data_IF_112227399092
#
_entry.id   IF_112227399092
#
_cell.length_a   1.000
_cell.length_b   1.000
_cell.length_c   1.000
_cell.angle_alpha   90.00
_cell.angle_beta   90.00
_cell.angle_gamma   90.00
#
_symmetry.space_group_name_H-M   'P 1'
#
loop_
_entity.id
_entity.type
_entity.pdbx_description
1 polymer ?
#
# COMPACT_ATOMS: atom_id res chain seq x y z
N UNK A 1 4.57 6.82 13.68
CA UNK A 1 4.76 6.94 12.41
C UNK A 1 5.40 6.64 11.64
N UNK A 2 4.55 5.30 10.59
CA UNK A 2 5.25 4.44 10.08
C UNK A 2 5.48 5.39 8.53
N UNK A 3 6.63 4.87 7.26
CA UNK A 3 6.65 5.57 5.72
C UNK A 3 5.59 4.84 5.15
N UNK A 4 4.80 5.92 4.72
CA UNK A 4 3.82 6.24 3.68
C UNK A 4 4.22 5.60 2.47
N UNK A 5 3.49 5.33 1.25
CA UNK A 5 3.85 4.64 -0.06
C UNK A 5 2.73 5.50 -0.20
N UNK A 6 2.45 6.96 0.31
CA UNK A 6 1.41 7.58 -0.85
C UNK A 6 2.19 8.97 -1.09
N UNK A 7 1.58 10.08 -1.45
CA UNK A 7 2.11 11.35 -1.58
C UNK A 7 1.71 12.38 -0.68
N UNK A 8 1.22 11.62 0.67
CA UNK A 8 1.83 12.14 2.30
C UNK A 8 3.09 11.62 2.64
N UNK A 9 3.91 11.63 3.01
CA UNK A 9 4.81 10.67 3.57
C UNK A 9 4.95 11.25 5.33
N UNK A 10 3.94 11.10 6.48
CA UNK A 10 3.95 12.08 7.45
C UNK A 10 5.17 11.82 8.37
N UNK A 11 5.99 10.45 7.91
CA UNK A 11 7.31 9.82 8.95
C UNK A 11 8.45 10.92 8.16
N UNK A 12 8.30 11.39 6.71
CA UNK A 12 9.44 12.42 6.68
C UNK A 12 8.91 13.96 7.03
N UNK A 13 7.90 14.18 7.20
CA UNK A 13 7.50 15.60 7.54
C UNK A 13 7.37 15.46 8.99
N UNK A 14 8.14 14.93 9.40
CA UNK A 14 8.22 15.29 11.36
C UNK A 14 9.44 14.87 11.45
N UNK A 15 9.85 13.93 10.87
CA UNK A 15 11.59 13.27 10.99
C UNK A 15 12.47 13.90 9.99
N UNK A 16 12.03 14.65 8.27
CA UNK A 16 12.96 14.44 7.50
C UNK A 16 13.32 13.56 7.10
N UNK A 17 13.20 12.10 7.32
CA UNK A 17 13.31 11.07 7.30
C UNK A 17 12.76 10.70 5.38
N UNK A 18 13.93 10.46 5.10
CA UNK A 18 12.93 10.03 3.11
C UNK A 18 12.86 8.63 2.56
N UNK A 19 13.99 7.86 3.45
CA UNK A 19 13.95 6.17 2.97
C UNK A 19 12.92 5.59 3.46
N UNK A 20 12.88 4.68 2.59
CA UNK A 20 11.36 3.77 2.25
C UNK A 20 11.22 3.14 3.12
N UNK A 21 11.53 3.08 4.16
CA UNK A 21 11.64 1.91 5.90
C UNK A 21 11.74 2.14 6.84
N UNK A 22 10.97 2.75 7.55
CA UNK A 22 11.46 4.27 9.15
C UNK A 22 9.80 3.82 9.78
N UNK A 23 10.59 3.83 10.88
CA UNK A 23 9.29 4.11 12.23
C UNK A 23 9.48 5.00 13.07
N UNK A 24 8.85 6.17 13.06
CA UNK A 24 9.36 7.51 14.51
C UNK A 24 8.24 6.92 15.27
N UNK A 25 8.68 7.17 16.90
CA UNK A 25 8.46 7.40 18.08
C UNK A 25 8.40 8.55 18.90
N UNK A 26 7.35 9.61 18.91
CA UNK A 26 8.24 11.17 19.38
C UNK A 26 7.43 10.68 20.87
N UNK A 27 8.12 11.08 21.86
CA UNK A 27 8.04 11.36 23.15
C UNK A 27 8.31 12.80 23.69
N UNK A 28 8.16 12.95 25.12
CA UNK A 28 8.12 14.50 25.24
C UNK A 28 9.51 14.55 25.57
N UNK A 29 10.62 14.26 25.50
CA UNK A 29 12.26 14.46 25.75
C UNK A 29 12.99 13.92 25.25
N UNK A 30 12.52 12.77 24.09
CA UNK A 30 13.49 11.70 23.21
C UNK A 30 12.89 11.68 22.00
N UNK A 31 12.57 11.73 20.60
CA UNK A 31 12.17 11.40 19.56
C UNK A 31 12.98 10.16 18.72
N UNK A 32 12.73 8.81 18.72
CA UNK A 32 13.40 7.92 17.90
C UNK A 32 12.84 7.52 16.65
N UNK A 33 13.73 7.09 16.05
CA UNK A 33 13.59 6.69 14.19
C UNK A 33 14.01 4.94 14.30
N UNK A 34 12.95 4.44 14.13
CA UNK A 34 13.63 3.13 14.32
C UNK A 34 13.69 2.73 12.31
N UNK A 35 14.91 1.95 11.23
CA UNK A 35 14.86 1.90 10.35
C UNK A 35 15.75 0.80 10.25
N UNK A 36 15.60 0.02 9.15
CA UNK A 36 16.95 -0.61 9.00
C UNK A 36 18.43 -0.39 8.29
N UNK A 37 19.06 -1.35 8.34
CA UNK A 37 20.44 -1.21 7.71
C UNK A 37 21.09 -0.21 6.21
N UNK A 38 20.27 -0.35 5.29
CA UNK A 38 20.21 0.43 4.25
C UNK A 38 19.95 2.15 4.76
N UNK A 39 19.88 2.45 5.55
CA UNK A 39 19.23 3.82 5.81
C UNK A 39 20.21 4.56 7.36
N UNK A 40 20.83 4.12 7.57
CA UNK A 40 21.68 4.41 9.27
C UNK A 40 22.41 5.42 8.93
N UNK A 41 23.04 5.74 7.48
CA UNK A 41 23.75 6.92 7.58
C UNK A 41 23.25 7.95 6.92
N UNK A 42 22.11 7.78 5.90
CA UNK A 42 21.03 8.66 5.39
C UNK A 42 20.16 9.11 6.67
N UNK A 43 19.69 8.73 7.46
CA UNK A 43 18.61 8.66 8.59
C UNK A 43 19.47 9.45 10.04
N UNK A 44 20.88 9.80 10.06
CA UNK A 44 21.81 9.94 10.80
C UNK A 44 21.95 11.69 10.38
N UNK A 45 21.91 11.85 8.87
CA UNK A 45 22.27 12.86 8.62
C UNK A 45 20.77 13.52 8.13
N UNK A 46 19.82 13.12 7.40
CA UNK A 46 18.29 13.62 7.78
C UNK A 46 17.65 14.28 9.15
N UNK A 47 17.46 13.53 9.84
CA UNK A 47 17.16 13.07 10.95
C UNK A 47 17.68 14.29 12.07
N UNK A 48 19.31 14.33 11.74
CA UNK A 48 20.31 14.93 12.64
C UNK A 48 19.83 14.56 14.02
N UNK A 49 20.51 15.87 14.80
CA UNK A 49 20.76 15.60 17.02
C UNK A 49 19.00 15.21 17.14
N UNK A 50 18.18 15.52 16.15
CA UNK A 50 16.55 15.49 16.92
C UNK A 50 16.32 13.63 16.78
N UNK A 51 16.70 12.89 16.64
CA UNK A 51 16.28 11.51 16.71
C UNK A 51 17.63 10.80 17.11
N UNK A 52 16.95 9.72 18.29
CA UNK A 52 18.03 8.78 18.37
C UNK A 52 17.65 7.75 17.50
N UNK A 53 18.41 7.31 16.35
CA UNK A 53 18.55 6.24 15.23
C UNK A 53 18.58 4.87 16.00
N UNK A 54 17.71 3.80 15.52
CA UNK A 54 17.71 2.54 15.85
C UNK A 54 17.58 1.48 15.08
N UNK A 55 18.08 0.34 15.06
CA UNK A 55 17.73 -0.59 13.97
C UNK A 55 16.46 -1.25 14.44
N UNK A 56 15.68 -1.30 13.16
CA UNK A 56 13.80 -1.74 13.47
C UNK A 56 13.76 -3.34 13.95
N UNK A 57 14.94 -4.44 13.82
CA UNK A 57 14.84 -5.45 14.48
C UNK A 57 15.07 -5.38 15.90
N UNK A 58 14.95 -4.05 16.67
CA UNK A 58 14.72 -4.02 17.95
C UNK A 58 13.76 -3.75 18.51
N UNK A 59 12.87 -2.93 17.64
CA UNK A 59 11.72 -2.39 18.52
C UNK A 59 10.63 -3.64 18.88
N UNK A 60 10.72 -4.90 18.38
CA UNK A 60 9.72 -5.79 19.08
C UNK A 60 10.18 -5.93 20.71
N UNK A 61 11.36 -5.54 20.88
CA UNK A 61 11.44 -6.04 22.56
C UNK A 61 12.50 -4.35 22.99
N UNK A 62 11.62 -3.58 22.23
CA UNK A 62 12.39 -2.07 22.66
C UNK A 62 11.75 -1.89 24.23
N UNK A 63 12.59 -1.69 25.12
CA UNK A 63 12.73 -1.33 26.52
C UNK A 63 13.13 0.44 26.85
N UNK A 64 13.75 1.16 25.74
CA UNK A 64 13.30 2.42 25.71
C UNK A 64 12.16 3.33 26.05
N UNK A 65 11.15 2.96 25.41
CA UNK A 65 9.15 3.51 26.11
C UNK A 65 8.31 2.43 26.34
N UNK A 66 9.06 1.85 27.67
CA UNK A 66 7.82 0.88 28.74
C UNK A 66 6.97 1.75 29.18
N UNK A 67 5.74 1.32 29.57
CA UNK A 67 4.80 2.03 30.37
C UNK A 67 4.47 3.33 30.05
N UNK A 68 4.03 3.32 28.42
CA UNK A 68 4.06 4.46 28.00
C UNK A 68 2.31 4.37 27.62
N UNK A 69 1.49 5.64 27.65
CA UNK A 69 0.13 5.47 26.84
C UNK A 69 0.35 6.41 25.10
N UNK A 70 1.02 5.36 24.07
CA UNK A 70 1.26 5.93 22.70
C UNK A 70 0.11 5.93 21.86
N UNK A 71 -0.37 7.35 21.35
CA UNK A 71 -1.18 7.57 20.34
C UNK A 71 -0.58 6.98 19.27
N UNK A 72 -2.00 6.71 18.62
CA UNK A 72 -1.77 6.17 16.98
C UNK A 72 -2.90 6.34 16.31
N UNK A 73 -2.75 6.80 14.98
CA UNK A 73 -3.67 6.81 14.18
C UNK A 73 -4.13 5.15 13.57
N UNK A 74 -5.44 4.93 13.45
CA UNK A 74 -6.11 3.80 13.91
C UNK A 74 -6.32 3.14 11.85
N UNK A 75 -6.32 4.88 11.11
CA UNK A 75 -6.24 3.70 10.20
C UNK A 75 -4.95 3.48 9.00
N UNK A 76 -3.36 3.95 10.10
CA UNK A 76 -2.59 3.73 8.90
C UNK A 76 -1.91 2.31 9.89
N UNK A 77 -2.58 1.54 11.34
CA UNK A 77 -2.04 0.35 11.55
C UNK A 77 -3.14 -0.67 11.53
N UNK A 78 -2.26 -1.74 11.67
CA UNK A 78 -2.80 -2.90 11.80
C UNK A 78 -3.06 -3.24 13.66
N UNK A 79 -4.43 -4.33 13.77
CA UNK A 79 -3.91 -4.84 14.97
C UNK A 79 -3.01 -5.81 15.27
N UNK A 80 -2.25 -6.48 14.75
CA UNK A 80 -1.35 -7.47 14.47
C UNK A 80 -0.57 -6.51 14.22
N UNK A 81 0.25 -5.36 13.65
CA UNK A 81 1.25 -4.75 14.14
C UNK A 81 1.39 -4.41 15.29
N UNK A 82 0.19 -3.41 15.82
CA UNK A 82 0.07 -3.27 17.21
C UNK A 82 0.69 -3.95 18.51
N UNK A 83 0.00 -5.51 18.03
CA UNK A 83 0.26 -6.58 18.98
C UNK A 83 1.62 -6.95 18.59
N UNK A 84 2.68 -6.72 18.23
CA UNK A 84 3.60 -7.40 17.40
C UNK A 84 4.86 -6.47 18.01
N UNK A 85 4.41 -4.84 18.04
CA UNK A 85 5.90 -4.15 18.19
C UNK A 85 5.30 -3.22 19.86
N UNK A 86 4.06 -2.96 20.14
CA UNK A 86 3.76 -2.24 20.97
C UNK A 86 2.72 -2.76 22.37
N UNK A 87 2.02 -3.65 22.63
CA UNK A 87 1.31 -4.23 23.60
C UNK A 87 1.70 -4.55 24.27
N UNK A 88 3.27 -5.19 24.30
CA UNK A 88 3.38 -6.13 25.43
C UNK A 88 4.14 -5.54 26.15
N UNK A 89 4.64 -4.07 26.37
CA UNK A 89 5.12 -2.96 27.14
C UNK A 89 4.10 -1.48 27.59
N UNK A 90 3.18 -1.32 26.74
CA UNK A 90 2.76 0.04 26.61
C UNK A 90 0.81 -0.24 26.44
N UNK A 91 0.28 0.99 26.63
CA UNK A 91 -1.00 1.57 26.28
C UNK A 91 -1.20 1.77 25.38
N UNK A 92 -2.45 1.77 24.30
CA UNK A 92 -2.63 2.37 23.19
C UNK A 92 -4.09 3.18 23.32
N UNK A 93 -3.78 4.18 22.89
CA UNK A 93 -4.70 5.15 22.43
C UNK A 93 -5.27 5.55 21.08
N UNK A 94 -6.29 5.62 20.94
CA UNK A 94 -6.37 5.73 18.93
C UNK A 94 -6.43 7.02 19.15
N UNK A 95 -5.89 7.86 18.38
CA UNK A 95 -6.29 9.24 17.72
C UNK A 95 -6.92 9.25 16.28
N UNK A 96 -7.98 9.76 16.11
CA UNK A 96 -9.02 9.62 15.28
C UNK A 96 -8.44 11.01 14.23
N UNK A 97 -8.14 12.02 14.57
CA UNK A 97 -7.55 13.01 13.98
C UNK A 97 -5.90 12.69 13.65
N UNK A 98 -4.99 12.74 12.88
CA UNK A 98 -3.99 12.90 13.05
C UNK A 98 -3.30 13.68 12.70
N UNK A 99 -2.65 14.18 13.98
CA UNK A 99 -1.77 15.29 14.33
C UNK A 99 -0.42 16.01 13.69
N UNK A 100 0.29 15.23 12.92
CA UNK A 100 0.50 15.98 11.57
C UNK A 100 -0.49 16.55 10.16
N UNK A 101 -1.56 16.17 10.15
CA UNK A 101 -2.33 16.60 9.32
C UNK A 101 -2.76 17.87 9.68
N UNK A 102 -3.17 17.92 11.29
CA UNK A 102 -3.67 19.36 11.77
C UNK A 102 -2.42 20.56 11.69
N UNK A 103 -1.22 19.76 11.88
CA UNK A 103 -0.02 21.02 11.90
C UNK A 103 0.32 21.57 10.15
N UNK A 104 0.23 20.76 9.65
CA UNK A 104 0.41 20.93 7.95
C UNK A 104 -0.59 21.52 7.08
N UNK A 105 -1.61 21.48 7.74
CA UNK A 105 -3.41 21.48 6.68
C UNK A 105 -2.92 20.98 5.45
N UNK A 106 -2.96 19.76 5.43
CA UNK A 106 -2.01 19.03 4.39
C UNK A 106 -3.53 19.06 3.39
N UNK A 107 -3.12 19.85 2.01
CA UNK A 107 -3.84 19.49 0.97
C UNK A 107 -3.71 18.78 -0.05
N UNK A 108 -4.37 17.81 -0.08
CA UNK A 108 -4.37 16.25 -0.89
C UNK A 108 -4.60 17.05 -2.56
N UNK A 109 -4.23 18.18 -3.31
CA UNK A 109 -5.01 17.80 -4.68
C UNK A 109 -4.75 16.76 -5.77
N UNK A 110 -4.57 15.54 -5.22
CA UNK A 110 -4.87 14.34 -6.10
C UNK A 110 -5.88 14.31 -7.12
N UNK A 111 -6.17 14.60 -7.77
CA UNK A 111 -7.06 14.21 -8.61
C UNK A 111 -6.87 13.85 -9.99
N UNK A 112 -5.65 12.69 -10.15
CA UNK A 112 -5.09 11.86 -11.04
C UNK A 112 -6.22 10.56 -11.54
N UNK A 113 -7.05 10.64 -12.34
CA UNK A 113 -8.14 9.63 -12.55
C UNK A 113 -7.48 7.92 -12.50
N UNK A 114 -8.49 7.40 -12.26
CA UNK A 114 -8.17 5.96 -12.36
C UNK A 114 -8.72 5.81 -13.48
N UNK A 115 -7.34 5.06 -13.90
CA UNK A 115 -7.48 3.63 -15.37
C UNK A 115 -7.63 2.66 -15.68
N UNK A 116 -9.15 2.10 -16.21
CA UNK A 116 -8.92 0.55 -16.93
C UNK A 116 -8.20 -0.08 -17.36
N UNK A 117 -7.76 -1.20 -17.52
CA UNK A 117 -6.75 -2.33 -18.45
C UNK A 117 -7.71 -3.00 -19.37
N UNK A 118 -7.59 -3.05 -20.55
CA UNK A 118 -8.29 -4.24 -20.93
C UNK A 118 -8.03 -5.65 -20.79
N UNK A 119 -8.79 -6.29 -21.35
CA UNK A 119 -8.75 -7.88 -21.26
C UNK A 119 -7.58 -8.30 -21.82
N UNK A 120 -7.46 -7.55 -22.99
CA UNK A 120 -5.94 -8.40 -23.67
C UNK A 120 -5.08 -7.76 -23.46
N UNK A 121 -4.71 -6.74 -22.17
CA UNK A 121 -3.63 -6.57 -21.88
C UNK A 121 -3.21 -7.53 -20.38
N UNK A 122 -4.54 -7.56 -19.67
CA UNK A 122 -4.20 -8.36 -18.01
C UNK A 122 -4.73 -9.84 -18.34
N UNK A 123 -5.36 -10.25 -19.51
CA UNK A 123 -5.62 -11.80 -19.76
C UNK A 123 -6.59 -12.44 -19.20
N UNK A 124 -7.56 -11.58 -18.44
CA UNK A 124 -8.79 -12.24 -17.39
C UNK A 124 -9.97 -10.95 -17.20
N UNK A 125 -10.94 -11.04 -17.48
CA UNK A 125 -11.76 -10.19 -16.85
C UNK A 125 -12.21 -10.39 -15.98
N UNK A 126 -12.11 -8.86 -15.15
CA UNK A 126 -12.95 -8.33 -13.89
C UNK A 126 -14.37 -9.43 -13.42
N UNK A 127 -15.20 -9.84 -14.52
CA UNK A 127 -16.06 -10.59 -13.59
C UNK A 127 -15.57 -12.36 -13.61
N UNK A 128 -14.50 -12.61 -14.28
CA UNK A 128 -13.88 -13.94 -13.97
C UNK A 128 -13.28 -13.74 -12.67
N UNK A 129 -12.59 -12.95 -11.98
CA UNK A 129 -12.01 -12.68 -11.35
C UNK A 129 -13.01 -12.53 -10.02
N UNK A 130 -13.92 -11.71 -10.57
CA UNK A 130 -15.39 -11.87 -9.32
C UNK A 130 -15.63 -12.98 -8.70
N UNK A 131 -15.78 -14.29 -9.68
CA UNK A 131 -16.24 -15.19 -9.30
C UNK A 131 -15.82 -16.20 -8.91
N UNK A 132 -14.14 -16.18 -8.87
CA UNK A 132 -13.48 -17.10 -7.64
C UNK A 132 -13.28 -16.19 -6.56
N UNK A 133 -13.90 -14.82 -6.08
CA UNK A 133 -14.03 -14.59 -5.23
C UNK A 133 -15.14 -14.95 -4.67
N UNK A 134 -16.45 -15.18 -5.45
CA UNK A 134 -17.37 -15.55 -5.08
C UNK A 134 -17.79 -16.88 -4.29
N UNK A 135 -16.84 -17.84 -5.12
CA UNK A 135 -16.52 -19.18 -5.08
C UNK A 135 -16.17 -19.34 -3.93
N UNK A 136 -14.83 -18.46 -3.36
CA UNK A 136 -14.14 -18.84 -2.25
C UNK A 136 -15.27 -18.11 -1.12
N UNK A 137 -15.86 -16.95 -1.25
CA UNK A 137 -16.87 -16.11 0.26
C UNK A 137 -18.00 -17.90 0.32
N UNK A 138 -18.66 -18.21 -0.65
CA UNK A 138 -19.22 -19.79 -0.48
C UNK A 138 -18.63 -20.46 -0.03
N UNK A 139 -17.86 -20.77 -0.28
CA UNK A 139 -16.94 -21.99 0.30
C UNK A 139 -16.50 -21.73 2.09
N UNK A 140 -16.05 -20.33 2.38
CA UNK A 140 -15.95 -19.79 3.91
C UNK A 140 -16.98 -19.07 4.28
N UNK A 141 -18.45 -19.59 3.48
CA UNK A 141 -19.80 -19.29 4.55
C UNK A 141 -19.88 -17.58 5.15
N UNK A 142 -19.23 -16.61 4.06
CA UNK A 142 -18.79 -15.49 4.73
C UNK A 142 -19.76 -14.57 3.35
N UNK A 143 -20.45 -13.29 4.05
CA UNK A 143 -20.99 -12.50 2.77
C UNK A 143 -20.37 -11.59 1.99
N UNK A 144 -19.28 -11.34 2.59
CA UNK A 144 -18.25 -10.10 2.10
C UNK A 144 -16.76 -10.79 2.10
N UNK A 145 -15.74 -9.96 1.18
CA UNK A 145 -14.38 -9.81 1.12
C UNK A 145 -14.07 -8.47 1.36
N UNK A 146 -13.51 -8.07 2.10
CA UNK A 146 -13.05 -6.76 2.17
C UNK A 146 -11.25 -6.87 1.74
N UNK A 147 -11.52 -6.03 0.89
CA UNK A 147 -9.82 -6.35 0.24
C UNK A 147 -9.36 -4.80 0.51
N UNK A 148 -8.28 -4.66 1.58
CA UNK A 148 -7.79 -3.16 2.12
C UNK A 148 -6.33 -3.30 1.44
N UNK A 149 -5.74 -3.99 0.64
CA UNK A 149 -3.98 -3.94 0.37
C UNK A 149 -4.90 -3.37 -1.42
N UNK A 150 -4.46 -2.11 -1.73
CA UNK A 150 -4.46 -1.42 -3.42
C UNK A 150 -4.21 -2.05 -4.46
N UNK A 151 -2.83 -2.67 -4.24
CA UNK A 151 -2.61 -3.53 -5.46
C UNK A 151 -3.34 -5.08 -5.48
N UNK A 152 -3.97 -5.23 -4.66
CA UNK A 152 -5.25 -6.88 -4.93
C UNK A 152 -6.64 -5.62 -5.29
N UNK A 153 -6.89 -4.98 -5.03
CA UNK A 153 -8.16 -3.79 -5.79
C UNK A 153 -7.50 -3.85 -7.44
N UNK A 154 -6.28 -3.46 -7.47
CA UNK A 154 -5.83 -2.77 -8.84
C UNK A 154 -6.10 -4.25 -9.93
N UNK A 155 -5.21 -5.16 -9.15
CA UNK A 155 -6.04 -6.53 -9.57
C UNK A 155 -7.10 -6.83 -10.44
N UNK A 156 -8.06 -6.97 -9.21
CA UNK A 156 -9.38 -7.53 -9.42
C UNK A 156 -10.39 -7.25 -10.11
N UNK A 157 -9.95 -5.48 -10.16
CA UNK A 157 -10.95 -4.66 -10.90
C UNK A 157 -10.11 -4.24 -12.05
N UNK A 158 -8.65 -4.56 -12.68
CA UNK A 158 -8.35 -3.97 -13.48
C UNK A 158 -7.99 -2.79 -13.87
N UNK A 159 -8.46 -2.12 -12.96
CA UNK A 159 -7.44 -0.34 -12.60
C UNK A 159 -6.37 -0.22 -12.16
N UNK A 160 -5.86 1.13 -12.41
CA UNK A 160 -4.56 1.65 -12.03
C UNK A 160 -4.75 3.07 -11.62
N UNK A 161 -4.17 3.49 -10.74
CA UNK A 161 -3.83 5.04 -10.71
C UNK A 161 -2.37 5.64 -10.20
N UNK A 162 -2.10 6.68 -10.24
CA UNK A 162 -0.57 7.47 -9.81
C UNK A 162 -0.62 7.78 -8.26
N UNK A 163 -1.57 7.19 -7.53
CA UNK A 163 -1.26 7.57 -6.13
C UNK A 163 0.13 7.20 -5.53
N UNK A 164 0.98 6.87 -6.17
CA UNK A 164 2.05 6.10 -5.36
C UNK A 164 3.24 6.71 -6.55
N UNK A 165 4.29 7.04 -5.44
CA UNK A 165 5.51 7.41 -6.71
C UNK A 165 6.00 6.57 -7.84
N UNK A 166 6.12 5.28 -7.31
CA UNK A 166 6.87 4.35 -8.16
C UNK A 166 5.73 3.21 -9.03
N UNK A 167 4.35 3.28 -8.23
CA UNK A 167 3.58 1.89 -9.00
C UNK A 167 2.26 2.49 -9.02
N UNK A 168 1.60 1.60 -10.33
CA UNK A 168 0.51 2.64 -10.71
C UNK A 168 -0.68 1.89 -9.85
N UNK A 169 -0.58 1.91 -8.89
CA UNK A 169 -1.73 1.38 -7.64
C UNK A 169 -2.62 2.59 -7.69
N UNK A 170 -4.09 2.42 -7.09
CA UNK A 170 -5.34 3.00 -6.97
C UNK A 170 -5.44 2.95 -5.44
N UNK A 171 -5.19 4.58 -4.85
CA UNK A 171 -5.18 4.04 -2.88
C UNK A 171 -6.69 4.69 -2.95
N UNK A 172 -7.80 3.02 -2.91
CA UNK A 172 -8.76 2.41 -2.95
C UNK A 172 -8.62 1.53 -1.66
N UNK A 173 -10.06 0.64 -1.83
CA UNK A 173 -10.40 -0.32 -0.90
C UNK A 173 -11.61 -1.03 -1.53
N UNK A 174 -11.66 -2.28 -1.76
CA UNK A 174 -13.04 -2.66 -2.67
C UNK A 174 -13.31 -4.02 -1.59
N UNK A 175 -14.93 -4.05 -1.64
CA UNK A 175 -16.22 -4.94 -1.00
C UNK A 175 -16.54 -5.50 -2.05
N UNK A 176 -15.90 -7.26 -1.73
CA UNK A 176 -16.64 -7.87 -3.30
C UNK A 176 -17.80 -8.90 -2.20
N UNK A 177 -18.74 -9.19 -2.54
CA UNK A 177 -19.75 -9.74 -2.02
C UNK A 177 -20.10 -10.87 -2.55
N UNK A 178 -20.64 -12.16 -1.94
CA UNK A 178 -20.60 -13.71 -2.76
C UNK A 178 -21.73 -13.54 -3.80
N UNK A 179 -22.19 -12.62 -4.18
CA UNK A 179 -23.03 -12.42 -5.67
C UNK A 179 -22.11 -11.52 -6.25
N UNK A 180 -21.26 -11.23 -6.63
CA UNK A 180 -20.00 -10.62 -7.14
C UNK A 180 -20.31 -9.15 -6.90
N UNK A 181 -21.52 -8.31 -6.26
CA UNK A 181 -21.94 -7.32 -5.97
C UNK A 181 -20.56 -6.41 -5.67
N UNK A 182 -20.01 -5.58 -6.01
CA UNK A 182 -18.85 -4.83 -6.00
C UNK A 182 -19.06 -3.35 -5.09
N UNK A 183 -18.37 -2.76 -4.11
CA UNK A 183 -18.96 -1.19 -3.64
C UNK A 183 -16.94 -0.99 -3.26
N UNK A 184 -16.82 0.27 -4.35
CA UNK A 184 -15.28 0.55 -4.23
C UNK A 184 -15.23 2.14 -3.35
N UNK A 185 -14.43 1.67 -2.70
CA UNK A 185 -14.14 2.63 -1.23
C UNK A 185 -12.80 3.70 -1.97
N UNK A 186 -13.45 4.90 -2.62
CA UNK A 186 -11.96 5.54 -3.21
C UNK A 186 -12.80 7.62 -3.05
N UNK A 187 -11.69 8.10 -3.92
CA UNK A 187 -12.36 9.32 -4.09
C UNK A 187 -13.19 9.20 -5.29
N UNK A 188 -14.54 9.74 -5.52
CA UNK A 188 -15.50 9.31 -6.38
C UNK A 188 -14.95 10.69 -7.48
N UNK A 189 -13.74 11.86 -7.40
CA UNK A 189 -13.60 12.40 -8.57
C UNK A 189 -12.80 11.40 -9.29
N UNK A 190 -11.67 11.04 -8.71
CA UNK A 190 -10.62 9.98 -9.48
C UNK A 190 -11.38 8.57 -10.12
N UNK A 191 -12.41 8.49 -9.86
CA UNK A 191 -13.53 7.12 -10.53
C UNK A 191 -14.14 8.02 -11.32
N UNK A 192 -13.96 9.19 -12.15
CA UNK A 192 -14.90 9.82 -12.96
C UNK A 192 -15.07 9.31 -14.54
N UNK A 193 -13.32 8.89 -14.35
CA UNK A 193 -13.02 8.29 -15.89
C UNK A 193 -13.65 6.33 -16.06
N UNK A 194 -13.48 5.90 -15.17
CA UNK A 194 -13.72 4.79 -14.68
C UNK A 194 -16.01 4.64 -14.81
N UNK A 195 -16.24 5.70 -14.44
CA UNK A 195 -17.70 5.76 -14.73
C UNK A 195 -18.15 5.76 -16.06
N UNK A 196 -17.95 6.59 -16.58
CA UNK A 196 -17.52 7.43 -17.65
C UNK A 196 -17.46 6.01 -19.17
N UNK A 197 -16.78 5.14 -18.54
CA UNK A 197 -15.99 3.94 -19.78
C UNK A 197 -17.02 2.81 -19.02
N UNK A 198 -18.27 2.79 -18.28
CA UNK A 198 -18.84 2.00 -17.31
C UNK A 198 -18.58 0.74 -17.25
N UNK A 199 -17.18 0.96 -16.47
CA UNK A 199 -16.46 -0.11 -15.95
C UNK A 199 -16.95 -0.39 -14.51
N UNK A 200 -17.27 0.79 -13.65
CA UNK A 200 -17.97 0.84 -12.32
C UNK A 200 -19.18 2.10 -12.33
N UNK A 201 -20.56 0.96 -11.80
CA UNK A 201 -21.38 2.24 -11.67
C UNK A 201 -20.90 3.19 -10.97
N UNK A 202 -22.12 4.59 -10.46
CA UNK A 202 -21.34 5.19 -9.67
C UNK A 202 -22.10 4.77 -8.38
N UNK A 203 -23.06 4.32 -8.21
CA UNK A 203 -23.78 4.21 -7.19
C UNK A 203 -22.85 2.66 -6.71
N UNK A 204 -22.21 2.23 -7.35
CA UNK A 204 -21.00 1.39 -6.64
C UNK A 204 -19.75 1.98 -5.88
N UNK A 205 -19.56 2.94 -5.55
CA UNK A 205 -18.26 4.05 -4.67
C UNK A 205 -19.14 4.67 -3.99
N UNK A 206 -18.68 4.19 -2.51
CA UNK A 206 -18.90 4.63 -1.53
C UNK A 206 -18.21 4.99 -0.68
N UNK A 207 -18.51 5.76 0.24
CA UNK A 207 -17.90 6.05 1.75
C UNK A 207 -17.64 5.04 2.19
N UNK A 208 -16.43 5.33 2.99
CA UNK A 208 -16.43 4.40 4.19
C UNK A 208 -17.61 4.09 5.30
N UNK A 209 -18.16 5.37 5.37
CA UNK A 209 -19.55 4.83 6.05
C UNK A 209 -20.71 4.16 6.05
N UNK A 210 -20.49 4.13 4.62
CA UNK A 210 -21.43 3.14 3.78
C UNK A 210 -21.34 1.92 4.34
N UNK A 211 -20.20 1.33 4.71
CA UNK A 211 -19.97 -0.17 5.00
C UNK A 211 -20.79 -0.40 5.76
N UNK A 212 -21.91 0.50 6.40
CA UNK A 212 -22.58 0.19 8.11
C UNK A 212 -24.06 -0.41 7.61
N UNK A 213 -24.12 -0.04 5.85
CA UNK A 213 -25.51 0.16 5.50
C UNK A 213 -25.76 -1.26 4.66
N UNK A 214 -24.73 -1.88 4.30
CA UNK A 214 -24.69 -3.36 3.46
C UNK A 214 -25.59 -4.34 4.32
N UNK A 215 -26.18 -5.27 4.13
CA UNK A 215 -27.14 -6.35 4.36
C UNK A 215 -26.16 -7.09 4.40
N UNK A 216 -26.41 -8.37 5.44
CA UNK A 216 -25.44 -9.26 5.46
C UNK A 216 -24.88 -9.32 6.86
N UNK A 217 -24.17 -10.55 7.21
CA UNK A 217 -23.68 -11.02 8.22
C UNK A 217 -21.99 -11.06 8.44
N UNK A 218 -21.21 -11.39 7.64
CA UNK A 218 -19.73 -11.55 8.10
C UNK A 218 -19.28 -10.90 6.69
N UNK A 219 -18.29 -10.98 7.01
CA UNK A 219 -16.66 -10.22 6.55
C UNK A 219 -15.62 -11.29 6.97
N UNK A 220 -15.02 -11.43 5.82
CA UNK A 220 -13.62 -11.90 5.78
C UNK A 220 -12.70 -10.52 5.58
N UNK A 221 -11.67 -10.39 6.30
CA UNK A 221 -10.80 -9.48 6.35
C UNK A 221 -9.20 -10.12 6.60
N UNK A 222 -8.37 -9.45 5.72
CA UNK A 222 -6.85 -9.57 6.17
C UNK A 222 -6.26 -8.61 6.91
N UNK A 223 -6.09 -9.60 8.51
CA UNK A 223 -5.25 -8.94 9.52
C UNK A 223 -3.73 -8.08 9.52
N UNK A 224 -2.92 -8.65 8.15
CA UNK A 224 -1.70 -8.17 7.85
C UNK A 224 -2.11 -6.72 7.32
N UNK A 225 -2.99 -6.69 5.98
CA UNK A 225 -3.68 -5.17 5.81
C UNK A 225 -4.76 -4.21 6.12
N UNK A 226 -5.61 -4.86 7.05
CA UNK A 226 -7.02 -4.59 7.47
C UNK A 226 -6.40 -3.35 8.18
N UNK A 227 -6.25 -1.93 7.90
CA UNK A 227 -6.11 -1.27 9.33
C UNK A 227 -7.48 -1.33 10.21
N UNK A 228 -6.66 -0.97 11.72
CA UNK A 228 -7.63 -1.00 12.97
C UNK A 228 -9.00 -0.20 12.99
N UNK A 229 -8.76 0.79 12.13
CA UNK A 229 -10.23 1.88 11.68
C UNK A 229 -11.06 1.11 10.94
N UNK A 230 -10.79 0.35 10.26
CA UNK A 230 -11.69 -0.59 9.22
C UNK A 230 -12.01 -1.83 9.30
N UNK A 231 -11.23 -2.61 10.49
CA UNK A 231 -11.62 -3.82 11.16
C UNK A 231 -12.95 -2.98 12.12
N UNK A 232 -12.59 -2.31 13.04
CA UNK A 232 -13.57 -1.66 13.66
C UNK A 232 -14.93 -1.41 13.30
N UNK A 233 -14.55 -0.99 12.26
CA UNK A 233 -16.16 -0.15 11.95
C UNK A 233 -16.30 -1.03 10.82
N UNK A 234 -15.83 -2.34 10.34
CA UNK A 234 -16.82 -3.90 10.16
C UNK A 234 -17.23 -4.33 11.53
N UNK A 235 -16.68 -4.45 12.41
CA UNK A 235 -16.77 -5.14 13.65
C UNK A 235 -17.94 -4.88 14.33
N UNK A 236 -18.42 -3.75 14.57
CA UNK A 236 -19.36 -2.80 14.79
C UNK A 236 -20.71 -3.59 14.28
N UNK A 237 -21.02 -4.03 12.98
CA UNK A 237 -22.31 -4.44 12.07
C UNK A 237 -22.19 -5.77 11.97
N UNK A 238 -20.86 -6.38 11.88
CA UNK A 238 -20.54 -7.78 10.90
C UNK A 238 -19.93 -8.93 11.95
N UNK A 239 -20.07 -10.00 12.13
CA UNK A 239 -19.10 -11.05 12.35
C UNK A 239 -17.52 -10.77 11.57
N UNK A 240 -16.71 -11.33 11.73
CA UNK A 240 -15.77 -10.99 11.14
C UNK A 240 -14.65 -12.24 11.23
N UNK A 241 -14.41 -12.71 10.10
CA UNK A 241 -13.17 -13.75 9.89
C UNK A 241 -12.21 -13.09 9.37
N UNK A 242 -10.79 -13.53 10.25
CA UNK A 242 -9.77 -13.04 9.94
C UNK A 242 -9.08 -14.29 9.20
N UNK A 243 -8.79 -14.22 8.02
CA UNK A 243 -8.32 -14.70 6.88
C UNK A 243 -7.31 -13.98 5.74
N UNK A 244 -6.27 -14.70 5.51
CA UNK A 244 -5.47 -13.79 4.16
C UNK A 244 -6.00 -13.55 3.21
N UNK A 245 -5.99 -12.62 2.39
CA UNK A 245 -6.64 -11.97 1.22
C UNK A 245 -6.08 -13.00 0.25
N UNK A 246 -7.52 -13.77 -0.16
CA UNK A 246 -7.58 -14.78 -1.23
C UNK A 246 -6.69 -14.51 -2.64
N UNK A 247 -6.71 -12.74 -2.69
CA UNK A 247 -6.44 -12.18 -4.11
C UNK A 247 -4.44 -12.79 -4.20
N UNK A 248 -4.12 -12.64 -3.08
CA UNK A 248 -2.55 -12.67 -3.28
C UNK A 248 -2.32 -14.05 -3.57
N UNK A 249 -3.22 -15.10 -3.51
CA UNK A 249 -2.84 -16.55 -3.97
C UNK A 249 -3.42 -16.41 -5.62
N UNK A 250 -4.37 -15.86 -5.98
CA UNK A 250 -4.93 -16.11 -7.10
C UNK A 250 -4.40 -15.33 -8.51
N UNK A 251 -4.08 -14.08 -7.73
CA UNK A 251 -2.51 -13.19 -8.72
C UNK A 251 -0.72 -14.04 -9.04
N UNK A 252 -1.04 -14.62 -7.71
CA UNK A 252 0.29 -15.33 -8.05
C UNK A 252 0.70 -16.14 -8.86
N UNK A 253 -0.31 -17.01 -9.68
CA UNK A 253 -0.86 -18.02 -10.49
C UNK A 253 -0.67 -16.93 -12.13
N UNK A 254 0.31 -16.94 -12.57
CA UNK A 254 -0.11 -16.00 -13.96
C UNK A 254 -0.77 -16.70 -14.99
N UNK A 255 -1.41 -15.96 -15.58
CA UNK A 255 -2.22 -16.44 -16.95
C UNK A 255 -1.29 -16.14 -18.33
N UNK A 256 -1.63 -16.79 -20.07
CA UNK A 256 -0.93 -17.19 -20.41
C UNK A 256 -0.43 -15.33 -20.98
N UNK A 257 -1.37 -14.40 -20.96
CA UNK A 257 -1.35 -13.20 -21.44
C UNK A 257 0.09 -12.51 -20.53
N UNK A 258 0.03 -12.37 -19.11
CA UNK A 258 1.16 -12.27 -18.32
C UNK A 258 2.62 -12.88 -18.34
N UNK A 259 2.30 -13.91 -18.90
CA UNK A 259 3.93 -14.96 -18.79
C UNK A 259 4.30 -14.29 -20.17
N UNK A 260 3.34 -13.65 -21.04
CA UNK A 260 4.12 -13.44 -22.52
C UNK A 260 4.81 -12.03 -22.35
N UNK A 261 3.73 -11.18 -21.48
CA UNK A 261 4.43 -9.82 -21.37
C UNK A 261 5.94 -9.61 -20.90
N UNK A 262 5.77 -10.83 -19.69
CA UNK A 262 6.72 -10.39 -18.77
C UNK A 262 7.72 -11.43 -19.60
N UNK A 263 7.44 -12.47 -20.12
CA UNK A 263 8.89 -12.32 -21.36
C UNK A 263 9.24 -11.92 -22.27
N UNK A 264 8.58 -10.88 -23.05
CA UNK A 264 8.74 -9.40 -23.59
C UNK A 264 9.47 -8.55 -22.72
N UNK A 265 8.64 -8.02 -21.63
CA UNK A 265 9.96 -6.93 -20.71
C UNK A 265 11.09 -7.29 -20.32
N UNK A 266 11.37 -8.94 -20.17
CA UNK A 266 12.61 -9.22 -20.10
C UNK A 266 13.41 -9.38 -20.88
N UNK A 267 12.96 -9.48 -22.20
CA UNK A 267 13.85 -9.84 -23.37
C UNK A 267 14.67 -7.70 -23.88
N UNK A 268 13.57 -7.24 -23.41
CA UNK A 268 13.63 -5.48 -23.55
C UNK A 268 14.35 -5.38 -22.61
N UNK A 269 14.18 -5.32 -21.23
CA UNK A 269 15.16 -4.99 -20.35
C UNK A 269 16.46 -5.66 -20.44
N UNK A 270 16.60 -6.78 -20.58
CA UNK A 270 18.02 -7.49 -20.97
C UNK A 270 18.76 -6.97 -22.31
N UNK A 271 18.03 -6.44 -23.18
CA UNK A 271 19.00 -5.76 -23.98
C UNK A 271 19.80 -4.10 -23.53
N UNK A 272 18.48 -3.67 -22.74
CA UNK A 272 19.10 -2.61 -22.01
C UNK A 272 20.19 -3.06 -20.84
N UNK A 273 20.03 -3.84 -20.03
CA UNK A 273 20.91 -4.25 -19.32
C UNK A 273 22.23 -4.76 -20.02
N UNK A 274 22.26 -4.78 -21.39
CA UNK A 274 23.87 -5.58 -21.47
C UNK A 274 24.55 -4.37 -22.13
N UNK A 275 23.62 -3.24 -22.93
CA UNK A 275 24.37 -2.05 -23.03
C UNK A 275 24.77 -1.53 -22.01
N UNK A 276 24.13 -1.19 -20.96
CA UNK A 276 24.59 -0.52 -19.82
C UNK A 276 25.46 -1.21 -19.14
N UNK A 277 25.70 -2.90 -19.42
CA UNK A 277 27.05 -3.26 -18.57
C UNK A 277 28.40 -3.24 -19.46
N UNK A 278 27.79 -3.05 -20.75
CA UNK A 278 29.14 -2.87 -22.19
C UNK A 278 29.40 -0.88 -21.23
N UNK A 279 28.90 -0.21 -21.34
CA UNK A 279 29.06 1.03 -21.06
C UNK A 279 29.56 1.01 -20.19
N UNK A 280 29.47 0.34 -18.87
CA UNK A 280 29.93 0.41 -17.29
C UNK A 280 31.71 0.02 -17.66
N UNK A 281 31.88 -1.01 -18.60
CA UNK A 281 33.41 -1.23 -18.87
C UNK A 281 33.69 -1.15 -19.42
N UNK A 282 33.58 -0.15 -20.25
CA UNK A 282 34.05 0.78 -21.37
C UNK A 282 34.42 2.55 -20.73
N UNK A 283 33.86 2.34 -19.79
CA UNK A 283 33.52 3.99 -18.93
C UNK A 283 34.86 4.12 -17.80
N UNK A 284 35.27 5.27 -17.72
CA UNK A 284 36.03 5.50 -15.98
C UNK A 284 35.25 5.30 -14.80
N UNK A 285 34.95 4.23 -14.25
CA UNK A 285 34.37 4.55 -13.46
C UNK A 285 34.68 5.31 -11.98
N UNK A 286 36.24 6.11 -11.97
CA UNK A 286 36.11 7.11 -10.82
C UNK A 286 35.06 8.24 -11.11
N UNK A 287 34.51 8.92 -12.38
CA UNK A 287 33.88 9.88 -12.42
C UNK A 287 32.59 9.55 -12.58
N UNK A 288 32.35 8.34 -12.14
CA UNK A 288 30.24 7.89 -12.35
C UNK A 288 30.06 8.05 -11.05
N UNK A 289 29.00 8.56 -10.71
CA UNK A 289 27.94 8.52 -9.71
C UNK A 289 26.95 7.33 -10.14
N UNK A 290 26.47 6.90 -8.56
CA UNK A 290 25.19 5.78 -8.60
C UNK A 290 24.24 6.12 -9.42
N UNK A 291 24.23 7.56 -9.23
CA UNK A 291 22.73 8.17 -9.70
C UNK A 291 22.91 8.47 -11.36
N UNK A 292 24.23 9.07 -12.01
CA UNK A 292 24.56 8.72 -13.11
C UNK A 292 24.43 7.47 -13.93
N UNK A 293 25.09 6.70 -13.19
CA UNK A 293 25.02 5.09 -13.27
C UNK A 293 23.45 4.37 -13.12
N UNK A 294 22.67 5.55 -12.81
CA UNK A 294 20.75 4.53 -13.11
C UNK A 294 20.42 5.51 -13.87
N UNK A 295 20.83 7.02 -13.84
CA UNK A 295 20.01 7.25 -15.22
C UNK A 295 20.56 7.37 -16.36
N UNK A 296 21.89 6.14 -16.33
CA UNK A 296 22.14 6.11 -18.03
C UNK A 296 21.59 4.83 -18.44
N UNK A 297 20.84 3.82 -17.30
CA UNK A 297 20.65 2.59 -17.80
C UNK A 297 19.18 2.82 -18.09
N UNK A 298 18.25 3.94 -17.28
CA UNK A 298 17.10 4.12 -17.69
C UNK A 298 16.67 4.69 -18.96
N UNK A 299 17.93 5.55 -19.25
CA UNK A 299 18.32 5.89 -20.53
C UNK A 299 18.29 4.70 -21.88
N UNK A 300 19.21 3.99 -21.43
CA UNK A 300 18.67 2.55 -22.48
C UNK A 300 17.56 1.87 -22.40
N UNK A 301 16.70 1.87 -21.56
CA UNK A 301 15.59 1.26 -21.07
C UNK A 301 14.41 1.99 -21.99
N UNK A 302 14.48 3.54 -22.27
CA UNK A 302 14.09 4.21 -23.10
C UNK A 302 13.94 4.27 -24.43
N UNK A 303 15.02 3.85 -24.66
CA UNK A 303 15.35 3.71 -26.01
C UNK A 303 14.94 2.27 -27.12
N UNK A 304 14.59 0.96 -25.67
CA UNK A 304 13.93 -0.71 -26.31
C UNK A 304 12.65 -0.09 -25.93
N UNK A 305 11.89 0.85 -26.23
CA UNK A 305 10.75 1.19 -26.08
C UNK A 305 9.94 1.01 -27.51
#
# INVERSE_FOLDING_TARGET
YFTEYSKINRLKIISNFSGSAGLAIILKNKNYLFTDGRYTIQSQIECGKNFKIIGIEKLINCNLFKNLTLGIDPKLFTYKQIKKFFLKFNYIKFINENLIDQIEKLKINDTHPFFHLDKNIVGESQNSKLTKVSRYLKKNKSDYLFISAPENVAWTLNIRGKDGPNTPMPNSRLIVSKTKKIYLIANKIKCKKLINQKIINSNRIIDFNEISKLKGNSFIIDENTCSIYFENLIKSKFKIKKRQDPIYHFKSIKNKTEISHMIKSHISDGAALTKFLYWMKNTNKKQITEVQAQNKLEKFRKQNK
#
